data_IF_550964454148
#
_entry.id   IF_550964454148
#
_cell.length_a   1.000
_cell.length_b   1.000
_cell.length_c   1.000
_cell.angle_alpha   90.00
_cell.angle_beta   90.00
_cell.angle_gamma   90.00
#
_symmetry.space_group_name_H-M   'P 1'
#
loop_
_entity.id
_entity.type
_entity.pdbx_description
1 polymer ?
#
# COMPACT_ATOMS: atom_id res chain seq x y z
N UNK A 1 51.92 -38.40 23.50
CA UNK A 1 50.15 -38.42 22.66
C UNK A 1 49.87 -37.01 22.65
N UNK A 2 50.04 -36.57 21.79
CA UNK A 2 49.85 -34.74 21.30
C UNK A 2 48.55 -34.93 20.71
N UNK A 3 47.33 -34.72 21.80
CA UNK A 3 46.20 -33.69 21.61
C UNK A 3 46.15 -32.63 20.95
N UNK A 4 45.86 -32.28 19.33
CA UNK A 4 45.43 -31.21 18.98
C UNK A 4 44.00 -30.90 18.96
N UNK A 5 43.73 -29.81 19.72
CA UNK A 5 42.30 -29.41 19.68
C UNK A 5 42.49 -28.24 18.24
N UNK A 6 41.51 -28.99 17.55
CA UNK A 6 40.65 -27.84 16.35
C UNK A 6 39.60 -27.04 17.23
N UNK A 7 40.34 -25.74 16.80
CA UNK A 7 38.84 -24.71 17.78
C UNK A 7 38.13 -24.38 16.40
N UNK A 8 36.68 -24.67 15.69
CA UNK A 8 35.99 -24.57 15.13
C UNK A 8 35.96 -22.79 14.92
N UNK A 9 36.12 -21.80 14.15
CA UNK A 9 35.67 -20.48 14.35
C UNK A 9 34.50 -20.61 13.88
N UNK A 10 33.09 -20.13 14.36
CA UNK A 10 31.93 -19.83 13.90
C UNK A 10 32.26 -18.74 13.38
N UNK A 11 32.14 -18.86 11.93
CA UNK A 11 31.32 -16.98 11.26
C UNK A 11 30.14 -16.76 11.34
N UNK A 12 29.88 -15.96 11.91
CA UNK A 12 28.66 -15.53 12.13
C UNK A 12 28.26 -14.48 10.98
N UNK A 13 27.98 -14.64 9.55
CA UNK A 13 27.51 -13.76 9.27
C UNK A 13 26.42 -12.70 9.31
N UNK A 14 26.56 -11.56 9.63
CA UNK A 14 25.36 -10.72 9.78
C UNK A 14 24.79 -10.00 8.87
N UNK A 15 23.54 -10.55 8.09
CA UNK A 15 23.13 -10.00 7.03
C UNK A 15 22.26 -8.38 7.59
N UNK A 16 23.17 -7.29 7.30
CA UNK A 16 22.85 -6.13 7.38
C UNK A 16 21.60 -5.82 6.37
N UNK A 17 19.81 -6.00 7.16
CA UNK A 17 18.95 -5.56 6.99
C UNK A 17 19.32 -3.70 6.36
N UNK A 18 19.89 -3.45 5.31
CA UNK A 18 19.81 -1.99 4.83
C UNK A 18 18.84 -1.31 4.90
N UNK A 19 18.15 -0.50 6.25
CA UNK A 19 17.26 0.03 6.50
C UNK A 19 16.87 1.22 5.14
N UNK A 20 15.81 1.24 4.83
CA UNK A 20 15.14 2.10 3.03
C UNK A 20 15.85 3.34 3.19
N UNK A 21 16.48 3.54 2.26
CA UNK A 21 16.89 4.85 2.48
C UNK A 21 15.97 6.25 2.38
N UNK A 22 16.47 6.89 3.22
CA UNK A 22 15.95 8.19 3.67
C UNK A 22 16.45 9.45 3.39
N UNK A 23 16.09 10.38 2.41
CA UNK A 23 16.67 11.37 1.57
C UNK A 23 15.91 12.85 2.11
N UNK A 24 16.65 14.01 2.71
CA UNK A 24 16.20 14.93 3.22
C UNK A 24 15.53 15.82 2.18
N UNK A 25 14.38 15.95 2.06
CA UNK A 25 13.64 16.95 1.05
C UNK A 25 14.63 18.76 1.01
N UNK A 26 15.35 19.14 -0.03
CA UNK A 26 15.72 20.07 0.04
C UNK A 26 14.60 21.99 0.78
N UNK A 27 14.86 22.19 1.87
CA UNK A 27 14.41 23.16 2.35
C UNK A 27 13.43 22.90 3.39
N UNK A 28 12.63 22.28 4.26
CA UNK A 28 12.28 22.05 5.43
C UNK A 28 12.20 20.50 6.24
N UNK A 29 13.67 20.12 6.19
CA UNK A 29 14.00 19.16 7.31
C UNK A 29 12.84 17.49 7.15
N UNK A 30 12.22 17.65 5.74
CA UNK A 30 11.02 16.72 5.65
C UNK A 30 11.96 15.48 5.52
N UNK A 31 11.46 14.63 6.10
CA UNK A 31 12.44 13.00 5.76
C UNK A 31 11.55 12.25 4.42
N UNK A 32 12.00 11.98 3.31
CA UNK A 32 11.26 11.59 2.14
C UNK A 32 11.22 9.75 1.89
N UNK A 33 10.40 9.36 2.50
CA UNK A 33 10.39 7.93 2.56
C UNK A 33 10.01 7.70 1.10
N UNK A 34 11.14 7.29 0.71
CA UNK A 34 11.10 6.54 -1.08
C UNK A 34 10.63 4.53 -0.78
N UNK A 35 9.26 4.64 -1.90
CA UNK A 35 8.76 3.71 -1.41
C UNK A 35 9.33 2.54 -2.46
N UNK A 36 9.64 2.71 -3.56
CA UNK A 36 10.45 2.53 -4.98
C UNK A 36 11.71 1.21 -3.95
N UNK A 37 12.22 1.64 -2.89
CA UNK A 37 13.54 1.19 -2.01
C UNK A 37 12.81 -0.10 -1.69
N UNK A 38 11.52 0.10 -1.31
CA UNK A 38 10.78 -1.13 -0.66
C UNK A 38 10.72 -2.19 -1.38
N UNK A 39 10.18 -2.08 -2.40
CA UNK A 39 9.59 -2.97 -3.20
C UNK A 39 8.12 -3.17 -3.24
N UNK A 40 7.59 -3.22 -4.36
CA UNK A 40 5.56 -3.27 -4.55
C UNK A 40 5.24 -4.08 -4.10
N UNK A 41 5.67 -5.47 -4.01
CA UNK A 41 5.01 -6.72 -3.58
C UNK A 41 5.00 -6.78 -2.25
N UNK A 42 6.51 -5.85 -1.52
CA UNK A 42 6.63 -5.99 -0.46
C UNK A 42 5.47 -5.15 0.57
N UNK A 43 5.14 -3.68 -0.31
CA UNK A 43 4.36 -2.58 0.66
C UNK A 43 2.77 -3.56 0.44
N UNK A 44 2.52 -4.08 -0.88
CA UNK A 44 1.00 -4.32 -0.81
C UNK A 44 0.80 -5.54 0.38
N UNK A 45 1.67 -6.27 0.11
CA UNK A 45 1.78 -7.82 1.10
C UNK A 45 1.36 -7.15 2.80
N UNK A 46 2.28 -6.43 2.78
CA UNK A 46 2.66 -5.37 4.11
C UNK A 46 1.28 -4.98 4.74
N UNK A 47 0.87 -4.28 3.62
CA UNK A 47 -0.64 -2.95 3.81
C UNK A 47 -1.97 -4.35 4.00
N UNK A 48 -1.53 -5.26 3.10
CA UNK A 48 -2.67 -6.42 2.74
C UNK A 48 -2.59 -7.12 4.94
N UNK A 49 -1.30 -7.17 4.68
CA UNK A 49 -1.44 -8.31 6.53
C UNK A 49 -2.19 -7.35 7.83
N UNK A 50 -1.81 -5.92 7.17
CA UNK A 50 -1.91 -4.66 8.36
C UNK A 50 -3.63 -4.73 8.60
N UNK A 51 -4.24 -4.80 7.14
CA UNK A 51 -5.69 -4.84 6.69
C UNK A 51 -6.25 -5.89 7.67
N UNK A 52 -6.00 -7.20 7.21
CA UNK A 52 -6.13 -8.45 7.77
C UNK A 52 -6.28 -8.73 9.19
N UNK A 53 -5.39 -7.89 9.95
CA UNK A 53 -5.42 -8.20 11.19
C UNK A 53 -6.30 -7.49 11.76
N UNK A 54 -6.65 -5.98 11.38
CA UNK A 54 -7.75 -5.05 11.99
C UNK A 54 -9.06 -5.79 11.40
N UNK A 55 -9.04 -6.82 10.66
CA UNK A 55 -10.57 -7.29 9.73
C UNK A 55 -10.80 -8.57 11.49
N UNK A 56 -9.55 -9.09 11.18
CA UNK A 56 -9.83 -10.15 12.24
C UNK A 56 -9.86 -10.24 13.52
N UNK A 57 -9.38 -9.02 14.01
CA UNK A 57 -9.62 -8.30 15.26
C UNK A 57 -11.52 -8.36 15.70
N UNK A 58 -11.73 -7.67 14.70
CA UNK A 58 -13.40 -7.89 14.29
C UNK A 58 -14.14 -8.62 14.00
N UNK A 59 -13.76 -10.12 13.83
CA UNK A 59 -13.94 -11.31 13.13
C UNK A 59 -14.89 -11.23 12.20
N UNK A 60 -14.13 -10.43 10.98
CA UNK A 60 -14.27 -10.32 9.86
C UNK A 60 -13.09 -11.38 9.31
N UNK A 61 -13.78 -12.16 7.62
CA UNK A 61 -13.04 -12.60 6.77
C UNK A 61 -11.34 -11.92 6.58
N UNK A 62 -10.75 -12.21 6.20
CA UNK A 62 -9.47 -12.15 5.15
C UNK A 62 -9.63 -11.74 3.96
N UNK A 63 -9.03 -10.49 3.74
CA UNK A 63 -9.08 -9.68 2.51
C UNK A 63 -8.15 -10.58 1.43
N UNK A 64 -8.22 -11.17 0.38
CA UNK A 64 -6.94 -11.14 -0.56
C UNK A 64 -6.75 -10.12 -1.94
N UNK A 65 -5.53 -9.91 -2.36
CA UNK A 65 -5.26 -9.16 -3.15
C UNK A 65 -5.74 -9.69 -4.38
N UNK A 66 -6.29 -8.75 -5.20
CA UNK A 66 -6.69 -8.77 -6.84
C UNK A 66 -5.87 -7.44 -7.45
N UNK A 67 -5.56 -8.56 -9.07
CA UNK A 67 -4.67 -8.38 -9.58
C UNK A 67 -5.37 -6.86 -10.33
N UNK A 68 -6.60 -7.28 -11.32
CA UNK A 68 -7.42 -6.48 -12.06
C UNK A 68 -7.85 -4.98 -10.77
N UNK A 69 -7.93 -5.13 -9.84
CA UNK A 69 -8.51 -4.02 -8.72
C UNK A 69 -7.05 -3.31 -8.45
N UNK A 70 -5.91 -3.87 -8.65
CA UNK A 70 -4.31 -3.32 -7.78
C UNK A 70 -4.11 -2.56 -9.56
N UNK A 71 -4.46 -2.92 -10.43
CA UNK A 71 -4.01 -2.60 -11.83
C UNK A 71 -4.74 -1.29 -11.74
N UNK A 72 -6.38 -0.76 -11.67
CA UNK A 72 -7.24 0.34 -11.64
C UNK A 72 -6.62 0.99 -10.64
N UNK A 73 -6.08 0.46 -9.57
CA UNK A 73 -5.61 1.70 -8.42
C UNK A 73 -4.65 2.00 -8.66
N UNK A 74 -3.32 1.82 -9.78
CA UNK A 74 -2.51 2.21 -10.00
C UNK A 74 -2.60 3.13 -11.36
N UNK A 75 -3.43 2.58 -12.10
CA UNK A 75 -3.95 3.55 -12.85
C UNK A 75 -4.28 5.09 -12.66
N UNK A 76 -5.60 4.86 -11.59
CA UNK A 76 -6.04 5.89 -10.52
C UNK A 76 -5.07 7.15 -10.20
N UNK A 77 -3.85 6.33 -9.18
CA UNK A 77 -3.17 6.76 -8.46
C UNK A 77 -2.28 7.71 -9.80
N UNK A 78 -1.39 7.14 -10.73
CA UNK A 78 -1.17 7.92 -11.11
C UNK A 78 -1.94 9.18 -12.50
N UNK A 79 -3.31 8.91 -12.61
CA UNK A 79 -4.19 9.74 -13.15
C UNK A 79 -4.17 10.71 -12.31
N UNK A 80 -4.41 11.26 -10.14
CA UNK A 80 -4.47 11.71 -9.74
C UNK A 80 -2.76 13.08 -9.47
N UNK A 81 -2.32 12.02 -9.66
CA UNK A 81 -0.84 12.94 -10.19
C UNK A 81 -0.32 13.91 -11.40
N UNK A 82 -1.52 13.35 -11.86
CA UNK A 82 -1.23 14.15 -13.38
C UNK A 82 -2.53 15.38 -13.17
N UNK A 83 -3.64 15.03 -12.61
CA UNK A 83 -4.44 16.24 -12.64
C UNK A 83 -4.23 17.03 -11.29
N UNK A 84 -3.05 16.56 -10.23
CA UNK A 84 -2.54 17.55 -9.28
C UNK A 84 -4.15 17.71 -8.17
N UNK A 85 -4.85 16.06 -8.16
CA UNK A 85 -5.88 16.30 -7.43
C UNK A 85 -6.57 14.95 -6.82
N UNK A 86 -6.62 14.97 -5.29
CA UNK A 86 -6.98 13.88 -4.59
C UNK A 86 -8.41 13.40 -4.80
N UNK A 87 -9.15 13.05 -5.69
CA UNK A 87 -10.68 12.58 -5.90
C UNK A 87 -10.62 11.51 -6.69
N UNK A 88 -12.33 11.11 -6.84
CA UNK A 88 -11.98 9.83 -7.00
C UNK A 88 -12.73 9.82 -8.61
N UNK A 89 -12.73 10.88 -9.85
CA UNK A 89 -12.91 10.64 -10.65
C UNK A 89 -11.95 10.88 -11.83
N UNK A 90 -11.61 10.11 -12.78
CA UNK A 90 -10.61 10.22 -13.30
C UNK A 90 -10.38 11.30 -14.51
N UNK A 91 -9.14 11.58 -15.02
CA UNK A 91 -9.04 12.79 -15.53
C UNK A 91 -10.02 12.61 -17.26
N UNK A 92 -10.85 11.43 -17.39
CA UNK A 92 -11.64 11.17 -18.74
C UNK A 92 -12.87 11.37 -17.61
N UNK A 93 -13.55 11.75 -16.65
CA UNK A 93 -14.56 11.43 -16.09
C UNK A 93 -14.93 9.75 -15.49
N UNK A 94 -14.07 9.27 -15.94
CA UNK A 94 -14.51 7.34 -15.17
C UNK A 94 -14.93 7.64 -13.50
N UNK A 95 -15.48 6.82 -13.19
CA UNK A 95 -15.99 6.64 -11.65
C UNK A 95 -14.81 5.63 -11.25
N UNK A 96 -14.45 5.54 -9.86
CA UNK A 96 -14.24 4.11 -9.18
C UNK A 96 -14.51 2.85 -9.95
N UNK A 97 -15.86 2.65 -9.85
CA UNK A 97 -16.73 1.48 -10.67
C UNK A 97 -16.54 1.75 -11.92
N UNK A 98 -16.63 2.44 -13.09
CA UNK A 98 -15.97 2.26 -14.33
C UNK A 98 -14.80 1.75 -14.65
N UNK A 99 -14.22 1.96 -13.62
CA UNK A 99 -12.38 1.69 -13.84
C UNK A 99 -12.32 0.32 -13.25
N UNK A 100 -12.96 0.28 -12.20
CA UNK A 100 -12.76 -1.55 -11.74
C UNK A 100 -13.16 -2.25 -12.88
N UNK A 101 -14.40 -2.08 -14.07
CA UNK A 101 -14.49 -3.04 -15.02
C UNK A 101 -13.99 -2.81 -15.65
N UNK A 102 -13.55 -1.53 -16.58
CA UNK A 102 -12.64 -1.19 -17.21
C UNK A 102 -11.05 -2.45 -16.96
N UNK A 103 -10.85 -2.83 -16.33
CA UNK A 103 -9.89 -3.32 -15.46
C UNK A 103 -9.98 -4.71 -15.49
N UNK A 104 -10.94 -5.11 -15.65
CA UNK A 104 -11.76 -6.17 -16.10
C UNK A 104 -12.08 -7.44 -14.57
N UNK A 105 -12.21 -6.83 -13.35
CA UNK A 105 -13.01 -7.11 -12.54
C UNK A 105 -14.56 -7.01 -12.35
N UNK A 106 -14.95 -8.38 -12.00
CA UNK A 106 -16.30 -8.92 -12.61
C UNK A 106 -17.03 -8.95 -11.45
N UNK A 107 -16.52 -8.61 -9.87
CA UNK A 107 -17.33 -8.64 -8.40
C UNK A 107 -17.84 -7.11 -8.20
N UNK A 108 -18.40 -7.43 -7.35
CA UNK A 108 -19.01 -6.27 -6.07
C UNK A 108 -18.24 -5.11 -6.03
N UNK A 109 -18.34 -4.00 -6.46
CA UNK A 109 -17.49 -3.05 -5.84
C UNK A 109 -17.94 -2.53 -4.65
N UNK A 110 -17.53 -2.31 -3.90
CA UNK A 110 -17.62 -2.01 -2.48
C UNK A 110 -17.19 -0.48 -2.07
N UNK A 111 -15.76 -0.16 -2.48
CA UNK A 111 -15.43 1.24 -2.12
C UNK A 111 -14.18 1.54 -2.72
N UNK A 112 -13.32 2.93 -2.54
CA UNK A 112 -12.10 3.49 -2.61
C UNK A 112 -11.53 4.38 -1.90
N UNK A 113 -10.96 4.11 -1.14
CA UNK A 113 -9.96 4.92 -0.20
C UNK A 113 -9.16 5.50 -1.23
N UNK A 114 -8.74 7.11 -0.99
CA UNK A 114 -7.50 7.61 -1.27
C UNK A 114 -6.80 8.62 -0.77
N UNK A 115 -5.54 9.22 -1.06
CA UNK A 115 -4.72 9.71 -0.36
C UNK A 115 -4.25 10.72 -0.93
N UNK A 116 -3.68 11.95 -1.08
CA UNK A 116 -2.46 12.68 -0.94
C UNK A 116 -1.61 12.93 0.33
N UNK A 117 -0.42 12.21 0.27
CA UNK A 117 0.47 12.74 1.39
C UNK A 117 1.84 12.07 1.27
N UNK A 118 2.85 12.46 1.79
CA UNK A 118 4.25 12.17 2.36
C UNK A 118 4.54 11.06 3.14
N UNK A 119 3.29 10.39 3.47
CA UNK A 119 3.55 9.20 4.57
C UNK A 119 3.28 7.91 3.96
N UNK A 120 4.16 6.63 4.49
CA UNK A 120 4.33 5.51 4.05
C UNK A 120 1.99 4.64 4.14
N UNK A 121 2.69 3.39 3.79
CA UNK A 121 1.03 2.38 4.05
C UNK A 121 0.74 1.97 4.99
N UNK A 122 1.47 2.32 6.14
CA UNK A 122 1.06 2.27 7.66
C UNK A 122 0.03 3.34 7.91
N UNK A 123 1.16 4.64 8.25
CA UNK A 123 0.71 6.34 8.07
C UNK A 123 -1.03 6.74 7.66
N UNK A 124 -0.65 5.42 6.21
CA UNK A 124 -1.62 6.52 5.32
C UNK A 124 -3.33 5.12 5.90
N UNK A 125 -2.96 3.77 6.10
CA UNK A 125 -4.37 3.30 6.96
C UNK A 125 -4.46 3.30 8.16
N UNK A 126 -3.68 4.43 9.03
CA UNK A 126 -4.16 4.61 10.39
C UNK A 126 -4.81 5.61 10.02
N UNK A 127 -4.41 6.58 8.68
CA UNK A 127 -5.44 7.99 8.61
C UNK A 127 -6.63 7.20 7.98
N UNK A 128 -6.79 6.20 7.55
CA UNK A 128 -7.88 5.88 7.04
C UNK A 128 -8.71 5.15 7.91
N UNK A 129 -8.25 4.54 8.75
CA UNK A 129 -9.38 3.92 9.48
C UNK A 129 -9.63 5.06 10.97
N UNK A 130 -9.12 6.35 10.86
CA UNK A 130 -9.44 7.49 11.45
C UNK A 130 -10.69 8.20 11.21
N UNK A 131 -11.21 7.93 9.53
CA UNK A 131 -12.11 8.46 8.69
C UNK A 131 -13.07 7.32 9.06
N UNK A 132 -14.43 7.43 9.42
CA UNK A 132 -15.57 7.08 9.11
C UNK A 132 -16.14 6.07 7.72
N UNK A 133 -15.96 6.81 6.65
CA UNK A 133 -16.32 6.32 5.74
C UNK A 133 -15.71 5.69 5.43
N UNK A 134 -13.94 5.86 5.10
CA UNK A 134 -12.63 5.23 4.78
C UNK A 134 -12.76 3.66 5.78
N UNK A 135 -12.82 3.77 6.76
CA UNK A 135 -13.20 2.85 8.10
C UNK A 135 -14.29 1.60 7.38
N UNK A 136 -15.55 2.15 7.21
CA UNK A 136 -16.58 1.50 7.13
C UNK A 136 -16.42 0.86 5.43
N UNK A 137 -15.83 1.51 4.47
CA UNK A 137 -14.82 0.50 3.28
C UNK A 137 -13.96 -0.84 3.84
N UNK A 138 -13.31 -0.43 4.78
CA UNK A 138 -12.30 -1.27 4.69
C UNK A 138 -12.38 -2.55 5.62
N UNK A 139 -13.65 -2.20 6.68
CA UNK A 139 -14.57 -3.20 7.57
C UNK A 139 -15.62 -3.78 6.82
N UNK A 140 -15.94 -3.44 5.55
CA UNK A 140 -17.24 -4.13 5.21
C UNK A 140 -17.62 -5.74 5.44
N UNK A 141 -18.21 -6.14 6.12
CA UNK A 141 -18.42 -7.73 5.81
C UNK A 141 -19.04 -8.42 5.03
N UNK A 142 -19.22 -7.84 3.62
CA UNK A 142 -18.74 -8.27 1.96
C UNK A 142 -17.52 -8.72 1.88
N UNK A 143 -16.49 -7.84 2.14
CA UNK A 143 -15.43 -7.58 1.20
C UNK A 143 -14.60 -8.73 1.50
N UNK A 144 -14.46 -9.25 0.13
CA UNK A 144 -13.04 -10.68 0.39
C UNK A 144 -11.96 -10.02 -0.72
N UNK A 145 -12.38 -9.22 -1.68
CA UNK A 145 -10.81 -8.66 -2.04
C UNK A 145 -10.70 -7.39 -2.08
N UNK A 146 -9.23 -6.97 -2.35
CA UNK A 146 -8.78 -5.49 -2.19
C UNK A 146 -7.66 -5.29 -3.09
N UNK A 147 -7.83 -4.06 -4.19
CA UNK A 147 -6.33 -3.91 -4.72
C UNK A 147 -5.71 -2.85 -3.88
N UNK A 148 -4.48 -2.52 -4.11
CA UNK A 148 -3.36 -1.58 -3.59
C UNK A 148 -2.63 -0.97 -4.33
N UNK A 149 -2.47 0.55 -4.21
CA UNK A 149 -1.05 0.62 -5.44
C UNK A 149 -0.93 2.38 -4.94
N UNK A 150 0.04 3.01 -5.66
CA UNK A 150 0.46 4.40 -5.30
C UNK A 150 1.26 4.38 -6.64
N UNK A 151 1.37 5.91 -6.54
CA UNK A 151 2.22 6.72 -7.50
C UNK A 151 3.20 7.76 -6.65
N UNK A 152 4.09 7.68 -6.90
CA UNK A 152 5.42 8.70 -6.12
C UNK A 152 5.95 9.87 -7.04
N UNK A 153 5.85 10.99 -6.79
CA UNK A 153 6.32 11.85 -7.72
C UNK A 153 7.80 12.16 -6.61
N UNK A 154 8.48 12.66 -7.57
CA UNK A 154 9.99 13.01 -7.55
C UNK A 154 10.44 13.77 -6.29
N UNK A 155 9.51 14.69 -6.28
CA UNK A 155 9.53 15.41 -4.61
C UNK A 155 8.95 15.18 -3.63
N UNK A 156 9.03 13.08 -3.80
CA UNK A 156 8.65 12.78 -2.57
C UNK A 156 7.15 12.63 -2.09
N UNK A 157 6.49 13.22 -2.66
CA UNK A 157 4.25 13.40 -2.97
C UNK A 157 3.86 12.03 -3.20
N UNK A 158 3.27 11.25 -2.46
CA UNK A 158 2.33 10.00 -3.05
C UNK A 158 1.27 9.99 -2.97
N UNK A 159 0.28 9.74 -4.45
CA UNK A 159 -0.78 9.30 -4.17
C UNK A 159 -1.11 7.96 -3.81
N UNK A 160 -2.11 7.42 -3.16
CA UNK A 160 -2.60 6.13 -2.92
C UNK A 160 -4.07 5.94 -3.36
N UNK A 161 -3.93 4.74 -3.84
CA UNK A 161 -5.33 4.28 -4.12
C UNK A 161 -5.42 2.77 -3.48
N UNK A 162 -6.59 2.68 -2.54
CA UNK A 162 -7.01 0.74 -2.19
C UNK A 162 -8.44 1.20 -3.07
N UNK A 163 -8.91 0.09 -3.49
CA UNK A 163 -10.22 -0.29 -3.81
C UNK A 163 -10.65 -1.74 -3.39
N UNK A 164 -11.66 -1.72 -2.64
CA UNK A 164 -12.30 -2.83 -1.68
C UNK A 164 -13.24 -3.37 -2.76
N UNK A 165 -13.45 -4.66 -2.74
CA UNK A 165 -14.38 -5.29 -3.38
C UNK A 165 -15.13 -6.79 -2.75
N UNK A 166 -15.94 -7.45 -3.41
CA UNK A 166 -16.26 -8.42 -3.14
C UNK A 166 -16.31 -9.48 -4.48
#
# INVERSE_FOLDING_TARGET
MRKILISALLIIVLTACNPPSVTNRPGDGTVVIQMSHIGVSRVQSRHLDSINAVRQARGLSALELNTSLTRAAKSHAFDMSVQNRPWHFGSNGSSPLDRVVNFGYNGQFIGENISETYEDDFNTLDVWMNIPLSESIILDPKATKMGIAWHQETNGKIWWVQLIAN
#
